data_IF_854274304742
#
_entry.id   IF_854274304742
#
_cell.length_a   1.000
_cell.length_b   1.000
_cell.length_c   1.000
_cell.angle_alpha   90.00
_cell.angle_beta   90.00
_cell.angle_gamma   90.00
#
_symmetry.space_group_name_H-M   'P 1'
#
loop_
_entity.id
_entity.type
_entity.pdbx_description
1 polymer ?
#
# COMPACT_ATOMS: atom_id res chain seq x y z
N UNK A 1 -6.95 16.30 -8.92
CA UNK A 1 -5.74 15.29 -9.30
C UNK A 1 -6.94 14.17 -10.13
N UNK A 2 -6.62 13.78 -10.76
CA UNK A 2 -7.25 12.97 -12.17
C UNK A 2 -6.14 11.51 -11.93
N UNK A 3 -6.56 10.81 -12.65
CA UNK A 3 -5.63 9.29 -12.06
C UNK A 3 -4.72 9.34 -14.10
N UNK A 4 -5.36 10.17 -14.85
CA UNK A 4 -5.07 10.12 -16.06
C UNK A 4 -3.52 10.88 -16.45
N UNK A 5 -2.72 11.44 -14.97
CA UNK A 5 -1.61 12.06 -15.03
C UNK A 5 -0.84 10.93 -14.97
N UNK A 6 -1.15 9.90 -14.57
CA UNK A 6 -0.23 8.95 -14.87
C UNK A 6 -0.14 7.61 -15.81
N UNK A 7 -1.26 8.10 -16.69
CA UNK A 7 -0.92 7.00 -18.38
C UNK A 7 -0.20 7.75 -18.92
N UNK A 8 0.67 6.89 -19.32
CA UNK A 8 2.01 7.09 -20.06
C UNK A 8 1.86 7.82 -21.30
N UNK A 9 2.40 9.12 -21.78
CA UNK A 9 2.85 8.89 -22.87
C UNK A 9 3.61 7.48 -23.87
N UNK A 10 3.57 7.65 -25.10
CA UNK A 10 4.44 6.20 -26.14
C UNK A 10 5.67 6.29 -25.49
N UNK A 11 5.94 5.22 -25.38
CA UNK A 11 7.75 4.99 -25.32
C UNK A 11 8.41 5.13 -26.34
N UNK A 12 9.63 5.56 -25.98
CA UNK A 12 11.03 5.31 -27.26
C UNK A 12 11.74 4.52 -27.52
N UNK A 13 11.93 3.91 -26.04
CA UNK A 13 12.79 2.54 -25.87
C UNK A 13 12.20 1.57 -25.80
N UNK A 14 13.16 0.60 -26.41
CA UNK A 14 12.70 -0.56 -26.11
C UNK A 14 13.95 -1.80 -25.17
N UNK A 15 13.53 -2.10 -24.00
CA UNK A 15 14.62 -3.37 -23.37
C UNK A 15 14.32 -4.50 -23.12
N UNK A 16 15.31 -5.39 -23.94
CA UNK A 16 15.44 -6.39 -24.16
C UNK A 16 14.99 -7.77 -22.96
N UNK A 17 15.92 -7.26 -21.51
CA UNK A 17 15.65 -7.78 -20.57
C UNK A 17 16.37 -7.48 -19.14
N UNK A 18 15.53 -7.61 -17.96
CA UNK A 18 16.63 -6.51 -17.71
C UNK A 18 16.55 -7.42 -15.76
N UNK A 19 16.61 -6.93 -14.68
CA UNK A 19 16.46 -7.46 -13.85
C UNK A 19 16.47 -5.90 -12.79
N UNK A 20 15.41 -5.86 -11.77
CA UNK A 20 15.22 -4.62 -10.52
C UNK A 20 14.98 -5.37 -9.33
N UNK A 21 15.80 -4.93 -8.28
CA UNK A 21 15.25 -5.44 -6.43
C UNK A 21 14.86 -4.29 -5.75
N UNK A 22 13.68 -4.00 -5.10
CA UNK A 22 13.33 -3.25 -4.25
C UNK A 22 12.96 -3.58 -2.56
N UNK A 23 13.16 -3.10 -1.76
CA UNK A 23 12.20 -3.57 -0.44
C UNK A 23 10.91 -2.41 -0.51
N UNK A 24 10.67 -3.15 0.54
CA UNK A 24 9.24 -1.77 0.60
C UNK A 24 8.36 -2.19 2.25
N UNK A 25 8.55 -1.15 3.43
CA UNK A 25 8.36 -1.78 4.65
C UNK A 25 6.80 -1.85 4.60
N UNK A 26 6.45 -2.67 5.78
CA UNK A 26 5.26 -2.52 5.90
C UNK A 26 4.25 -1.36 6.66
N UNK A 27 3.46 -1.20 7.12
CA UNK A 27 2.96 -0.18 7.86
C UNK A 27 1.95 -0.43 8.47
N UNK A 28 1.90 0.21 9.63
CA UNK A 28 0.58 0.32 10.72
C UNK A 28 -0.29 1.22 10.84
N UNK A 29 -1.65 1.09 10.97
CA UNK A 29 -2.51 1.93 10.61
C UNK A 29 -2.38 2.84 11.81
N UNK A 30 -2.78 4.03 12.44
CA UNK A 30 -2.68 4.56 13.58
C UNK A 30 -4.28 4.95 13.31
N UNK A 31 -4.67 6.05 12.38
CA UNK A 31 -6.24 5.80 11.75
C UNK A 31 -6.79 4.54 11.06
N UNK A 32 -7.55 3.93 11.21
CA UNK A 32 -7.74 2.61 10.27
C UNK A 32 -8.76 2.88 9.20
N UNK A 33 -7.23 2.80 8.00
CA UNK A 33 -8.55 2.51 6.28
C UNK A 33 -9.30 1.19 6.94
N UNK A 34 -10.93 1.55 6.68
CA UNK A 34 -11.55 0.35 6.76
C UNK A 34 -13.22 1.20 5.77
N UNK A 35 -13.38 -0.16 4.91
CA UNK A 35 -14.28 0.25 3.85
C UNK A 35 -13.42 0.63 2.40
N UNK A 36 -13.80 0.41 1.48
CA UNK A 36 -13.21 0.77 0.16
C UNK A 36 -14.65 1.09 -0.70
N UNK A 37 -14.43 1.81 -1.54
CA UNK A 37 -15.20 1.86 -3.03
C UNK A 37 -14.28 1.05 -4.30
N UNK A 38 -14.94 1.38 -5.37
CA UNK A 38 -14.18 0.83 -6.62
C UNK A 38 -12.44 1.02 -6.88
N UNK A 39 -11.89 0.46 -7.38
CA UNK A 39 -10.57 0.81 -7.42
C UNK A 39 -10.05 1.04 -6.22
N UNK A 40 -10.04 0.31 -4.86
CA UNK A 40 -9.61 0.64 -4.01
C UNK A 40 -9.45 1.79 -3.49
N UNK A 41 -10.30 3.13 -3.80
CA UNK A 41 -10.71 4.28 -3.18
C UNK A 41 -11.49 3.98 -1.62
N UNK A 42 -10.47 4.79 -0.98
CA UNK A 42 -10.53 4.58 0.48
C UNK A 42 -12.27 5.40 0.68
N UNK A 43 -12.96 5.01 1.90
CA UNK A 43 -14.11 5.32 2.23
C UNK A 43 -13.96 6.20 3.28
N UNK A 44 -12.93 6.39 3.67
CA UNK A 44 -11.93 7.65 4.92
C UNK A 44 -10.80 7.30 5.12
N UNK A 45 -10.31 8.57 5.54
CA UNK A 45 -8.90 9.07 5.51
C UNK A 45 -8.04 7.99 6.26
N UNK A 46 -6.88 8.05 6.57
CA UNK A 46 -6.09 6.95 7.48
C UNK A 46 -4.75 7.59 7.33
N UNK A 47 -3.90 7.18 8.19
CA UNK A 47 -2.66 7.56 8.57
C UNK A 47 -2.10 6.28 9.26
N UNK A 48 -0.36 6.23 8.98
CA UNK A 48 0.14 4.92 9.00
C UNK A 48 1.66 5.20 9.31
N UNK A 49 2.31 4.70 10.23
CA UNK A 49 3.83 4.75 10.11
C UNK A 49 4.14 3.44 9.35
N UNK A 50 5.60 3.58 8.54
CA UNK A 50 6.23 1.95 8.27
C UNK A 50 7.05 1.40 9.64
N UNK A 51 7.17 0.27 9.41
CA UNK A 51 7.77 -0.31 10.21
C UNK A 51 9.27 -0.85 9.32
N UNK A 52 10.47 -0.30 9.90
CA UNK A 52 11.98 -0.46 9.54
C UNK A 52 12.49 -1.74 9.61
N UNK A 53 11.73 -2.70 10.23
CA UNK A 53 12.59 -4.01 10.37
C UNK A 53 11.30 -5.26 9.42
N UNK A 54 10.22 -4.92 9.46
CA UNK A 54 9.28 -5.45 8.90
C UNK A 54 9.45 -5.46 7.19
N UNK A 55 9.82 -5.80 6.23
CA UNK A 55 10.40 -5.34 4.76
C UNK A 55 9.88 -6.85 4.07
N UNK A 56 9.38 -5.91 2.70
CA UNK A 56 9.40 -6.81 1.65
C UNK A 56 9.88 -6.76 1.17
N UNK A 57 11.04 -7.67 0.23
CA UNK A 57 12.25 -7.72 -0.84
C UNK A 57 11.68 -8.30 -1.93
N UNK A 58 11.18 -7.62 -3.00
CA UNK A 58 11.08 -7.98 -4.29
C UNK A 58 12.06 -7.99 -5.24
N UNK A 59 12.71 -8.52 -6.28
CA UNK A 59 13.18 -9.21 -7.53
C UNK A 59 12.49 -9.18 -8.14
N UNK A 60 12.34 -8.15 -9.28
CA UNK A 60 11.76 -8.73 -10.27
C UNK A 60 12.51 -8.43 -11.82
N UNK A 61 12.51 -9.83 -12.38
CA UNK A 61 13.44 -10.10 -13.52
C UNK A 61 12.27 -9.63 -15.41
N UNK A 62 12.50 -9.95 -16.04
CA UNK A 62 12.06 -9.18 -16.52
C UNK A 62 12.73 -9.27 -18.15
N UNK A 63 12.02 -10.43 -19.21
CA UNK A 63 12.62 -10.03 -20.41
C UNK A 63 11.36 -10.37 -22.18
N UNK A 64 11.72 -9.15 -23.11
CA UNK A 64 11.03 -9.05 -23.87
C UNK A 64 10.12 -10.62 -24.11
N UNK A 65 9.34 -10.77 -24.97
CA UNK A 65 8.62 -11.74 -25.50
C UNK A 65 8.06 -11.82 -26.55
N UNK A 66 7.76 -12.15 -27.53
CA UNK A 66 7.32 -12.49 -29.16
C UNK A 66 5.99 -12.36 -28.92
N UNK A 67 5.01 -12.85 -28.34
CA UNK A 67 4.02 -13.29 -28.33
C UNK A 67 3.34 -11.96 -27.11
N UNK A 68 2.26 -11.08 -27.75
CA UNK A 68 2.48 -9.74 -26.81
C UNK A 68 0.88 -9.62 -26.31
N UNK A 69 -0.05 -11.02 -26.27
CA UNK A 69 -1.28 -10.87 -25.98
C UNK A 69 -1.60 -11.12 -24.30
N UNK A 70 -1.07 -11.80 -23.68
CA UNK A 70 -1.31 -11.99 -22.47
C UNK A 70 -0.56 -11.57 -21.35
N UNK A 71 -0.53 -11.56 -19.87
CA UNK A 71 0.13 -11.30 -19.30
C UNK A 71 1.23 -12.47 -19.03
N UNK A 72 2.42 -12.47 -18.75
CA UNK A 72 3.27 -13.74 -18.32
C UNK A 72 4.34 -13.48 -17.48
N UNK A 73 3.61 -14.22 -16.24
CA UNK A 73 4.84 -14.13 -15.17
C UNK A 73 4.36 -15.12 -13.96
N UNK A 74 6.09 -15.45 -13.58
CA UNK A 74 5.74 -16.52 -12.60
C UNK A 74 5.76 -15.67 -11.41
N UNK A 75 5.74 -16.37 -10.07
CA UNK A 75 6.04 -15.69 -8.90
C UNK A 75 6.60 -16.94 -7.85
N UNK A 76 7.10 -16.72 -6.84
CA UNK A 76 7.94 -17.14 -5.91
C UNK A 76 8.34 -16.59 -4.91
N UNK A 77 7.69 -16.94 -3.67
CA UNK A 77 7.82 -16.45 -2.15
C UNK A 77 8.95 -17.66 -1.68
N UNK A 78 9.69 -17.04 -0.76
CA UNK A 78 10.75 -17.39 -0.31
C UNK A 78 11.45 -18.67 -0.88
N UNK A 79 11.67 -18.17 -2.56
CA UNK A 79 12.12 -19.46 -3.31
C UNK A 79 11.56 -20.35 -3.67
N UNK A 80 9.97 -20.35 -3.17
CA UNK A 80 9.43 -21.13 -3.86
C UNK A 80 7.94 -21.19 -4.61
N UNK A 81 8.00 -21.89 -5.65
CA UNK A 81 6.77 -20.96 -6.59
C UNK A 81 5.41 -20.95 -5.84
N UNK A 82 4.77 -19.98 -5.84
CA UNK A 82 3.44 -19.94 -5.02
C UNK A 82 2.05 -19.48 -6.56
N UNK A 83 1.31 -20.46 -7.00
CA UNK A 83 0.72 -20.36 -7.61
C UNK A 83 -0.89 -19.71 -7.43
N UNK A 84 -1.02 -19.49 -5.94
CA UNK A 84 -1.80 -19.22 -5.36
C UNK A 84 -2.01 -17.86 -5.50
N UNK A 85 -0.68 -17.20 -5.68
CA UNK A 85 -0.94 -15.94 -5.90
C UNK A 85 -1.06 -15.02 -7.58
N UNK A 86 -1.03 -16.00 -7.79
CA UNK A 86 -0.86 -15.37 -9.70
C UNK A 86 -2.72 -15.02 -9.92
N UNK A 87 -3.95 -15.31 -9.10
CA UNK A 87 -5.08 -14.87 -9.68
C UNK A 87 -5.12 -13.11 -8.65
N UNK A 88 -4.15 -12.62 -7.60
CA UNK A 88 -3.97 -11.60 -7.04
C UNK A 88 -2.96 -10.65 -8.03
N UNK A 89 -1.94 -11.44 -8.44
CA UNK A 89 -1.39 -10.47 -9.55
C UNK A 89 -1.81 -10.06 -10.95
N UNK A 90 -2.90 -11.21 -10.96
CA UNK A 90 -3.46 -10.88 -12.59
C UNK A 90 -4.55 -10.08 -12.58
N UNK A 91 -5.23 -10.22 -11.23
CA UNK A 91 -5.91 -8.79 -11.23
C UNK A 91 -4.85 -7.15 -11.16
N UNK A 92 -4.08 -7.43 -10.14
CA UNK A 92 -3.55 -5.99 -10.04
C UNK A 92 -3.08 -5.76 -11.37
N UNK A 93 -2.26 -6.60 -12.48
CA UNK A 93 -1.82 -6.02 -13.63
C UNK A 93 -2.84 -5.34 -14.82
N UNK A 94 -4.18 -6.13 -14.18
CA UNK A 94 -5.20 -6.02 -15.16
C UNK A 94 -6.14 -4.56 -14.89
N UNK A 95 -5.82 -3.73 -13.69
CA UNK A 95 -6.13 -2.51 -13.10
C UNK A 95 -5.11 -1.48 -13.56
N UNK A 96 -3.89 -2.31 -13.46
CA UNK A 96 -2.91 -1.23 -13.99
C UNK A 96 -2.25 -0.74 -15.16
N UNK A 97 -2.40 -1.87 -16.35
CA UNK A 97 -2.26 -1.84 -17.85
C UNK A 97 -2.25 -0.61 -18.33
N UNK A 98 -3.45 0.15 -18.05
CA UNK A 98 -3.26 1.17 -18.78
C UNK A 98 -2.35 2.91 -18.49
N UNK A 99 -1.98 2.53 -17.07
CA UNK A 99 -1.00 2.69 -16.54
C UNK A 99 1.05 2.84 -17.05
N UNK A 100 0.58 1.37 -17.42
CA UNK A 100 1.61 0.23 -17.61
C UNK A 100 1.61 -0.21 -18.50
N UNK A 101 1.64 0.40 -20.13
CA UNK A 101 0.85 -0.54 -20.93
C UNK A 101 2.10 -1.72 -21.80
N UNK A 102 3.10 -1.65 -21.30
CA UNK A 102 4.41 -2.86 -21.45
C UNK A 102 4.09 -4.33 -20.60
N UNK A 103 3.02 -4.19 -19.69
CA UNK A 103 3.04 -5.72 -19.11
C UNK A 103 2.79 -6.57 -19.89
N UNK A 104 2.09 -6.53 -21.08
CA UNK A 104 2.11 -7.55 -21.92
C UNK A 104 2.93 -8.05 -22.64
N UNK A 105 4.00 -7.09 -22.81
CA UNK A 105 4.86 -6.95 -23.97
C UNK A 105 6.29 -7.71 -23.04
N UNK A 106 6.06 -8.75 -21.84
CA UNK A 106 7.52 -8.50 -21.42
C UNK A 106 7.09 -10.07 -20.05
N UNK A 107 8.09 -11.35 -20.83
CA UNK A 107 7.52 -12.52 -19.14
C UNK A 107 8.25 -11.88 -18.10
N UNK A 108 7.25 -12.07 -16.89
CA UNK A 108 8.10 -11.56 -15.42
C UNK A 108 8.31 -13.44 -14.82
N UNK A 109 9.76 -12.99 -14.28
CA UNK A 109 9.94 -13.68 -13.04
C UNK A 109 9.29 -12.71 -11.63
N UNK A 110 8.79 -13.07 -10.75
CA UNK A 110 8.56 -12.09 -9.42
C UNK A 110 8.97 -13.13 -8.15
N UNK A 111 10.38 -12.63 -7.69
CA UNK A 111 10.89 -13.44 -6.24
C UNK A 111 10.59 -12.18 -5.33
N UNK A 112 10.34 -12.78 -4.43
CA UNK A 112 9.77 -12.20 -2.95
C UNK A 112 10.15 -12.83 -2.02
N UNK A 113 10.13 -11.91 -1.05
CA UNK A 113 10.35 -12.15 0.53
C UNK A 113 10.31 -11.30 1.74
N UNK A 114 9.86 -12.07 2.38
CA UNK A 114 9.20 -10.79 3.87
C UNK A 114 10.44 -11.22 4.98
N UNK A 115 11.29 -10.04 5.73
CA UNK A 115 11.97 -9.95 6.93
C UNK A 115 10.92 -10.43 8.18
N UNK A 116 9.87 -11.09 8.05
CA UNK A 116 8.55 -11.30 9.18
C UNK A 116 7.86 -12.31 8.32
N UNK A 117 7.20 -12.97 9.12
CA UNK A 117 6.28 -14.20 9.58
C UNK A 117 4.91 -13.82 8.68
N UNK A 118 4.89 -14.34 7.08
CA UNK A 118 3.51 -14.41 6.34
C UNK A 118 2.80 -14.51 6.97
N UNK A 119 1.53 -13.84 6.84
CA UNK A 119 0.14 -13.97 7.17
C UNK A 119 -0.12 -13.77 8.54
N UNK A 120 1.15 -13.33 9.15
CA UNK A 120 1.21 -12.76 10.64
C UNK A 120 0.23 -11.57 10.85
N UNK A 121 -0.36 -10.79 9.91
CA UNK A 121 -1.27 -9.52 10.78
C UNK A 121 -0.50 -8.36 10.09
N UNK A 122 0.98 -8.41 9.97
CA UNK A 122 2.02 -7.29 9.38
C UNK A 122 1.66 -6.81 8.17
N UNK A 123 0.82 -6.91 7.76
CA UNK A 123 0.48 -6.18 6.11
C UNK A 123 1.37 -6.69 5.42
N UNK A 124 1.89 -7.77 4.91
CA UNK A 124 2.53 -8.22 4.09
C UNK A 124 2.39 -8.03 2.24
N UNK A 125 0.86 -7.85 2.81
CA UNK A 125 0.12 -7.51 1.07
C UNK A 125 0.56 -6.50 0.70
N UNK A 126 0.82 -5.40 1.67
CA UNK A 126 0.89 -4.21 1.70
C UNK A 126 2.29 -3.89 1.43
N UNK A 127 3.70 -4.61 1.93
CA UNK A 127 4.40 -4.22 1.52
C UNK A 127 5.13 -4.83 -0.07
N UNK A 128 4.69 -6.03 0.11
CA UNK A 128 4.96 -6.87 -1.35
C UNK A 128 4.13 -5.91 -2.25
N UNK A 129 2.68 -5.43 -2.49
CA UNK A 129 2.68 -4.86 -3.32
C UNK A 129 3.20 -3.34 -4.02
N UNK A 130 3.59 -2.88 -2.57
CA UNK A 130 4.82 -1.42 -2.94
C UNK A 130 5.76 -1.82 -3.00
N UNK A 131 6.54 -3.12 -2.80
CA UNK A 131 7.85 -3.48 -3.61
C UNK A 131 7.55 -3.67 -4.86
N UNK A 132 6.82 -4.39 -5.45
CA UNK A 132 6.31 -4.73 -6.82
C UNK A 132 5.74 -3.64 -7.64
N UNK A 133 5.26 -2.29 -7.39
CA UNK A 133 4.99 -1.06 -8.04
C UNK A 133 6.27 -0.37 -7.79
N UNK A 134 6.84 -0.39 -7.15
CA UNK A 134 8.25 0.11 -7.26
C UNK A 134 9.42 -0.86 -8.13
N UNK A 135 9.48 -2.04 -8.03
CA UNK A 135 10.24 -2.86 -9.08
C UNK A 135 9.38 -2.65 -10.82
N UNK A 136 8.03 -2.20 -10.98
CA UNK A 136 7.46 -1.70 -12.24
C UNK A 136 7.88 -0.44 -12.64
N UNK A 137 8.15 0.72 -11.74
CA UNK A 137 8.39 2.04 -11.48
C UNK A 137 9.73 2.09 -12.44
N UNK A 138 10.49 1.33 -11.73
CA UNK A 138 12.08 1.19 -12.37
C UNK A 138 12.29 0.74 -13.47
N UNK A 139 11.42 -0.44 -13.86
CA UNK A 139 11.54 -0.54 -15.10
C UNK A 139 11.19 0.74 -16.36
N UNK A 140 9.80 1.21 -15.91
CA UNK A 140 9.14 2.54 -16.86
C UNK A 140 10.16 3.31 -16.50
N UNK A 141 10.96 3.84 -15.70
CA UNK A 141 11.91 5.00 -15.48
C UNK A 141 13.03 4.22 -16.86
N UNK A 142 13.44 3.27 -17.24
CA UNK A 142 14.35 2.69 -18.40
C UNK A 142 14.19 3.42 -19.73
N UNK A 143 12.45 3.23 -19.86
CA UNK A 143 11.85 3.72 -20.81
C UNK A 143 11.58 5.11 -20.94
N UNK A 144 11.69 5.62 -20.17
CA UNK A 144 11.63 7.11 -19.53
C UNK A 144 12.47 7.62 -19.09
N UNK A 145 13.23 8.52 -19.25
CA UNK A 145 14.44 8.98 -17.53
C UNK A 145 13.83 10.26 -17.70
N UNK A 146 13.17 11.14 -17.94
CA UNK A 146 12.75 12.44 -17.89
C UNK A 146 11.62 11.85 -16.44
N UNK A 147 11.20 10.80 -15.90
CA UNK A 147 10.69 10.69 -14.32
C UNK A 147 11.69 11.06 -13.69
N UNK A 148 10.81 12.56 -12.56
CA UNK A 148 11.31 13.07 -11.40
C UNK A 148 11.17 11.77 -10.61
N UNK A 149 11.79 11.76 -9.43
CA UNK A 149 12.12 11.15 -8.34
C UNK A 149 10.49 11.26 -7.56
N UNK A 150 10.34 12.59 -7.85
CA UNK A 150 8.53 13.01 -7.06
C UNK A 150 6.96 12.25 -7.69
N UNK A 151 7.48 12.12 -9.17
CA UNK A 151 6.20 11.30 -9.73
C UNK A 151 6.28 10.14 -9.70
N UNK A 152 7.68 9.72 -10.07
CA UNK A 152 8.55 8.23 -9.79
C UNK A 152 7.34 7.37 -8.47
N UNK A 153 7.90 8.15 -6.94
CA UNK A 153 7.07 7.76 -5.60
C UNK A 153 5.66 8.01 -5.84
N UNK A 154 4.93 9.15 -6.74
CA UNK A 154 3.49 9.06 -6.42
C UNK A 154 2.99 7.90 -7.09
N UNK A 155 3.77 7.97 -8.50
CA UNK A 155 2.97 6.56 -9.45
C UNK A 155 2.81 5.63 -8.78
N UNK A 156 4.43 5.24 -8.16
CA UNK A 156 4.42 3.81 -7.39
C UNK A 156 3.48 3.91 -6.44
N UNK A 157 2.93 4.73 -5.34
CA UNK A 157 2.10 4.45 -4.41
C UNK A 157 0.36 4.20 -5.04
N UNK A 158 0.44 5.39 -6.25
CA UNK A 158 -1.07 5.07 -6.85
C UNK A 158 -0.83 3.60 -7.71
N UNK A 159 -0.07 3.23 -7.89
CA UNK A 159 0.08 1.67 -8.70
C UNK A 159 -0.35 0.99 -7.59
N UNK A 160 0.68 0.86 -6.40
CA UNK A 160 0.18 0.12 -4.92
C UNK A 160 -0.63 -0.04 -4.28
N UNK A 161 -1.60 1.15 -4.54
CA UNK A 161 -2.75 1.00 -4.06
C UNK A 161 -3.82 0.48 -4.86
N UNK A 162 -3.48 -0.19 -5.86
CA UNK A 162 -4.32 -0.72 -6.96
C UNK A 162 -4.05 -2.62 -6.75
N UNK A 163 -3.00 -2.60 -6.10
CA UNK A 163 -2.50 -3.93 -6.02
C UNK A 163 -2.89 -4.13 -4.31
N UNK A 164 -2.90 -3.59 -3.33
CA UNK A 164 -3.45 -3.27 -2.19
C UNK A 164 -3.62 -2.16 -1.46
N UNK A 165 -4.79 -1.42 -1.36
CA UNK A 165 -5.22 0.08 -0.89
C UNK A 165 -4.16 0.48 0.14
N UNK A 166 -4.06 -0.18 1.32
CA UNK A 166 -2.98 0.43 2.47
C UNK A 166 -1.35 -0.01 1.65
N UNK A 167 -1.14 -0.51 0.84
CA UNK A 167 0.48 -0.08 0.09
C UNK A 167 0.70 1.09 -0.42
N UNK A 168 -0.64 2.05 -0.95
CA UNK A 168 0.21 3.39 -0.87
C UNK A 168 0.91 4.07 -0.13
N UNK A 169 0.84 4.03 1.37
CA UNK A 169 1.24 4.58 2.27
C UNK A 169 3.04 3.65 2.66
N UNK A 170 3.13 2.46 1.92
CA UNK A 170 4.47 2.23 2.08
C UNK A 170 5.55 2.24 1.13
N UNK A 171 5.72 3.46 0.26
CA UNK A 171 6.27 3.98 -0.38
C UNK A 171 7.70 4.97 0.11
N UNK A 172 6.87 5.90 0.37
CA UNK A 172 7.58 6.82 1.04
C UNK A 172 8.09 7.10 2.79
N UNK A 173 8.24 6.11 3.28
CA UNK A 173 8.42 6.38 4.78
C UNK A 173 7.98 7.69 5.50
N UNK A 174 7.75 7.55 6.81
CA UNK A 174 8.02 7.48 8.18
C UNK A 174 6.38 7.23 8.18
N UNK A 175 5.68 8.67 8.03
CA UNK A 175 4.52 8.52 8.65
C UNK A 175 3.67 9.28 7.18
N UNK A 176 2.71 8.43 6.93
CA UNK A 176 1.48 8.23 5.55
C UNK A 176 0.40 8.68 5.86
N UNK A 177 0.25 9.64 5.08
CA UNK A 177 -1.67 9.93 4.75
C UNK A 177 -2.23 9.73 3.77
N UNK A 178 -3.31 8.90 3.45
CA UNK A 178 -4.32 8.32 2.88
C UNK A 178 -5.66 8.71 2.58
N UNK A 179 -6.30 9.11 1.48
CA UNK A 179 -7.56 9.78 1.22
C UNK A 179 -8.19 10.97 1.48
N UNK A 180 -8.64 11.59 1.05
CA UNK A 180 -8.96 12.86 1.06
C UNK A 180 -9.59 13.88 2.77
N UNK A 181 -8.70 14.29 2.96
CA UNK A 181 -9.45 15.04 3.97
C UNK A 181 -8.75 16.65 4.08
N UNK A 182 -9.96 17.44 4.79
CA UNK A 182 -9.61 18.75 5.21
C UNK A 182 -8.38 19.54 5.95
N UNK A 183 -8.48 18.60 7.31
CA UNK A 183 -7.04 18.25 7.92
C UNK A 183 -6.07 18.24 7.79
N UNK A 184 -5.74 17.65 6.27
CA UNK A 184 -4.21 17.62 6.20
C UNK A 184 -4.28 18.07 5.00
N UNK A 185 -3.00 19.05 4.22
CA UNK A 185 -2.32 19.43 3.13
C UNK A 185 -2.37 18.60 2.18
N UNK A 186 -2.66 18.35 0.80
CA UNK A 186 -2.20 17.58 -0.10
C UNK A 186 -2.63 16.41 -0.05
N UNK A 187 -3.78 16.17 0.96
CA UNK A 187 -4.07 14.55 1.12
C UNK A 187 -5.18 14.35 -0.05
N UNK A 188 -4.72 13.19 -0.74
CA UNK A 188 -5.82 12.78 -1.80
C UNK A 188 -6.03 11.19 -1.48
N UNK A 189 -7.25 11.07 -3.10
CA UNK A 189 -7.41 9.16 -2.35
C UNK A 189 -6.78 8.64 -3.27
N UNK A 190 -6.17 9.05 -4.09
CA UNK A 190 -5.01 8.19 -5.23
C UNK A 190 -4.15 7.64 -4.75
N UNK A 191 -3.38 8.27 -3.77
CA UNK A 191 -1.89 7.83 -3.34
C UNK A 191 -2.09 8.20 -1.86
N UNK A 192 -0.77 7.93 -1.37
CA UNK A 192 -0.03 8.28 0.37
C UNK A 192 0.88 9.32 -0.01
N UNK A 193 0.92 10.21 0.84
CA UNK A 193 1.49 11.67 1.16
C UNK A 193 2.06 11.48 2.23
N UNK A 194 3.43 11.75 2.23
CA UNK A 194 3.76 12.30 3.31
C UNK A 194 3.33 13.34 4.48
N UNK A 195 3.29 13.11 5.76
CA UNK A 195 2.85 13.80 6.74
C UNK A 195 3.41 15.13 6.60
N UNK A 196 2.78 16.02 6.27
CA UNK A 196 3.11 17.71 6.26
C UNK A 196 3.50 18.45 7.21
N UNK A 197 3.29 18.25 8.42
CA UNK A 197 3.66 18.65 9.90
C UNK A 197 4.89 17.75 10.62
N UNK A 198 5.32 19.13 12.24
CA UNK A 198 5.63 18.73 13.10
C UNK A 198 5.52 17.57 13.56
N UNK A 199 6.92 16.27 13.85
CA UNK A 199 6.17 15.36 14.48
C UNK A 199 7.40 15.31 15.91
N UNK A 200 6.54 15.19 17.36
CA UNK A 200 7.44 15.93 18.66
C UNK A 200 8.45 14.50 18.34
N UNK A 201 9.50 14.71 19.10
CA UNK A 201 10.32 13.55 19.35
C UNK A 201 9.65 12.47 20.34
N UNK A 202 9.07 12.01 21.16
CA UNK A 202 8.29 11.22 21.39
C UNK A 202 7.72 10.27 20.24
N UNK A 203 7.73 10.62 19.05
CA UNK A 203 7.47 9.59 18.20
C UNK A 203 8.28 9.33 16.79
N UNK A 204 9.57 9.88 17.06
CA UNK A 204 10.32 9.48 15.98
C UNK A 204 11.28 8.17 16.22
N UNK A 205 11.35 8.29 17.39
CA UNK A 205 11.81 6.66 17.77
C UNK A 205 10.80 5.84 18.51
N UNK A 206 9.09 5.75 17.62
CA UNK A 206 8.35 5.16 18.27
C UNK A 206 8.87 3.56 17.72
N UNK A 207 8.26 2.50 18.88
CA UNK A 207 8.37 0.90 18.63
C UNK A 207 6.89 0.43 18.74
N UNK A 208 7.20 -0.54 17.62
CA UNK A 208 5.78 -1.54 17.76
C UNK A 208 6.34 -2.94 17.92
N UNK A 209 5.61 -3.41 18.91
CA UNK A 209 6.04 -4.54 19.39
C UNK A 209 4.66 -5.67 19.30
N UNK A 210 5.00 -6.58 17.89
CA UNK A 210 3.74 -7.41 17.35
C UNK A 210 3.87 -8.79 18.07
N UNK A 211 3.00 -8.66 18.79
CA UNK A 211 2.68 -10.20 19.51
C UNK A 211 1.99 -11.13 19.04
N UNK A 212 2.35 -12.05 18.13
CA UNK A 212 2.39 -13.27 17.87
C UNK A 212 1.54 -14.55 18.65
N UNK A 213 0.12 -14.20 18.41
CA UNK A 213 -1.21 -15.24 19.26
C UNK A 213 -0.87 -16.03 18.40
N UNK A 214 -1.03 -16.44 17.60
CA UNK A 214 -1.26 -17.44 16.52
C UNK A 214 -0.39 -17.35 15.31
N UNK A 215 0.25 -18.13 14.73
CA UNK A 215 1.19 -18.58 13.92
C UNK A 215 0.21 -19.18 12.68
N UNK A 216 -1.18 -19.86 12.82
CA UNK A 216 -1.65 -20.02 11.35
C UNK A 216 -1.98 -19.40 10.50
N UNK A 217 -2.57 -19.72 9.26
CA UNK A 217 -3.02 -18.88 8.24
C UNK A 217 -4.40 -18.04 8.65
N UNK A 218 -4.41 -17.03 8.19
CA UNK A 218 -5.57 -15.95 8.32
C UNK A 218 -6.37 -16.34 7.68
N UNK A 219 -7.37 -17.08 8.41
CA UNK A 219 -9.04 -17.62 8.19
C UNK A 219 -9.78 -16.51 7.32
N UNK A 220 -9.90 -15.00 7.77
CA UNK A 220 -10.99 -14.39 6.66
C UNK A 220 -9.57 -13.32 6.21
N UNK A 221 -9.86 -13.27 4.78
CA UNK A 221 -9.37 -12.20 4.22
C UNK A 221 -9.23 -11.05 4.34
N UNK A 222 -8.57 -9.93 3.99
CA UNK A 222 -8.95 -8.49 4.24
C UNK A 222 -10.15 -7.36 3.43
N UNK A 223 -10.60 -8.07 2.26
CA UNK A 223 -11.16 -7.51 1.38
C UNK A 223 -12.84 -8.19 1.78
N UNK A 224 -12.94 -9.03 2.66
CA UNK A 224 -14.10 -9.69 3.12
C UNK A 224 -14.40 -8.61 4.11
N UNK A 225 -13.33 -8.53 4.86
CA UNK A 225 -13.26 -7.54 6.13
C UNK A 225 -13.89 -6.24 5.81
N UNK A 226 -12.85 -5.41 4.82
CA UNK A 226 -13.67 -4.05 3.76
C UNK A 226 -15.07 -4.55 3.32
N UNK A 227 -15.40 -6.02 3.25
CA UNK A 227 -16.46 -5.38 2.56
C UNK A 227 -17.95 -5.51 3.69
N UNK A 228 -17.90 -5.64 5.08
CA UNK A 228 -18.76 -5.92 6.12
C UNK A 228 -19.32 -4.30 6.23
N UNK A 229 -18.20 -3.07 5.71
CA UNK A 229 -18.48 -1.97 6.05
C UNK A 229 -19.66 -1.73 4.97
N UNK A 230 -19.99 -2.32 3.40
CA UNK A 230 -20.97 -2.23 2.17
C UNK A 230 -22.54 -2.24 3.51
N UNK A 231 -23.31 -1.27 3.13
CA UNK A 231 -24.57 -1.36 4.04
C UNK A 231 -24.55 -1.15 5.57
N UNK A 232 -23.70 -1.66 5.98
CA UNK A 232 -23.26 -1.08 7.57
C UNK A 232 -23.81 -0.41 8.43
N UNK A 233 -25.00 -0.66 9.36
CA UNK A 233 -25.98 1.02 9.81
C UNK A 233 -24.97 1.79 10.47
N UNK A 234 -24.02 1.51 10.82
CA UNK A 234 -22.99 2.37 11.70
C UNK A 234 -21.64 2.39 10.44
N UNK A 235 -21.47 2.79 9.82
CA UNK A 235 -20.52 2.61 8.60
C UNK A 235 -20.42 4.23 8.28
N UNK A 236 -21.34 5.01 8.47
CA UNK A 236 -21.22 6.47 7.80
C UNK A 236 -20.74 6.98 9.26
N UNK A 237 -20.66 6.71 10.71
CA UNK A 237 -20.37 7.49 12.04
C UNK A 237 -19.18 6.81 12.21
N UNK A 238 -18.27 5.29 11.56
CA UNK A 238 -17.31 5.25 11.83
C UNK A 238 -16.48 5.37 10.65
N UNK A 239 -16.74 6.56 9.61
CA UNK A 239 -16.10 7.29 8.39
C UNK A 239 -16.16 9.05 9.02
N UNK A 240 -16.70 9.08 9.59
CA UNK A 240 -16.65 10.33 10.51
C UNK A 240 -15.76 10.32 11.61
N UNK A 241 -16.07 9.21 11.88
CA UNK A 241 -15.16 9.46 13.54
C UNK A 241 -13.71 9.12 12.77
N UNK A 242 -13.28 8.14 11.92
CA UNK A 242 -11.57 8.56 11.55
C UNK A 242 -11.27 9.64 11.10
N UNK A 243 -11.92 10.86 10.14
CA UNK A 243 -11.94 12.15 10.03
C UNK A 243 -11.42 12.97 11.16
N UNK A 244 -12.45 12.27 12.51
CA UNK A 244 -12.05 13.60 13.68
C UNK A 244 -10.89 13.01 14.44
N UNK A 245 -10.85 11.40 14.55
CA UNK A 245 -9.60 11.18 15.15
C UNK A 245 -8.38 11.48 14.58
N UNK A 246 -8.57 11.89 12.87
CA UNK A 246 -7.16 12.29 12.45
C UNK A 246 -6.65 13.50 12.39
N UNK A 247 -7.56 14.40 12.71
CA UNK A 247 -7.98 16.36 13.33
C UNK A 247 -7.26 15.57 14.63
N UNK A 248 -7.72 15.12 15.43
CA UNK A 248 -6.78 15.31 17.08
C UNK A 248 -5.73 14.40 17.01
N UNK A 249 -5.04 13.27 16.05
CA UNK A 249 -3.67 12.95 15.97
C UNK A 249 -3.01 13.68 15.78
N UNK A 250 -3.21 15.13 14.74
CA UNK A 250 -2.23 15.77 14.20
C UNK A 250 -1.97 16.59 15.46
N UNK A 251 -3.47 17.52 16.20
CA UNK A 251 -2.53 18.10 17.62
C UNK A 251 -1.67 17.15 18.51
N UNK A 252 -1.88 15.82 18.70
CA UNK A 252 -1.54 15.17 19.89
C UNK A 252 -0.05 14.59 19.09
N UNK A 253 0.34 14.24 17.62
CA UNK A 253 1.49 13.92 17.40
C UNK A 253 2.65 15.17 17.28
N UNK A 254 1.55 16.18 17.28
CA UNK A 254 2.95 18.18 17.44
C UNK A 254 3.15 18.18 18.93
N UNK A 255 2.16 17.84 19.65
CA UNK A 255 2.43 18.11 21.14
C UNK A 255 3.71 16.81 21.40
N UNK A 256 3.58 15.56 21.68
CA UNK A 256 3.90 14.46 22.41
C UNK A 256 3.12 14.00 23.18
N UNK A 257 1.67 14.19 23.53
CA UNK A 257 0.92 13.46 24.18
C UNK A 257 0.94 12.34 24.22
N UNK A 258 1.28 11.38 25.25
CA UNK A 258 1.58 9.93 24.96
C UNK A 258 0.14 9.61 25.68
N UNK A 259 -0.52 9.98 26.87
CA UNK A 259 -1.74 9.35 27.00
C UNK A 259 -3.03 9.69 26.08
N UNK A 260 -2.99 10.83 25.54
CA UNK A 260 -3.81 11.43 24.30
C UNK A 260 -3.74 10.59 23.22
N UNK A 261 -2.36 10.07 22.74
CA UNK A 261 -2.12 8.82 21.75
C UNK A 261 -2.48 7.73 21.84
N UNK A 262 -2.41 7.43 23.12
CA UNK A 262 -2.40 6.13 23.83
C UNK A 262 -4.26 5.55 23.37
N UNK A 263 -4.63 6.54 24.28
CA UNK A 263 -6.30 6.64 24.41
C UNK A 263 -6.80 6.72 22.71
N UNK A 264 -6.66 7.24 22.22
CA UNK A 264 -6.67 7.27 20.75
C UNK A 264 -6.72 5.85 19.72
N UNK A 265 -5.34 5.59 19.62
CA UNK A 265 -4.96 4.67 18.89
C UNK A 265 -5.68 3.17 19.50
N UNK A 266 -6.09 2.92 20.60
CA UNK A 266 -7.03 1.99 21.41
C UNK A 266 -8.12 2.21 20.95
N UNK A 267 -8.74 3.18 20.94
CA UNK A 267 -10.57 3.67 20.42
C UNK A 267 -10.15 3.07 19.41
N UNK A 268 -9.30 3.47 18.27
CA UNK A 268 -9.27 3.32 16.72
C UNK A 268 -9.19 2.07 16.40
N UNK A 269 -8.60 0.89 17.20
CA UNK A 269 -8.16 -0.29 17.27
C UNK A 269 -9.88 -1.36 17.67
N UNK A 270 -10.56 -0.62 18.99
CA UNK A 270 -11.52 -0.92 19.32
C UNK A 270 -12.71 -0.91 18.72
N UNK A 271 -13.10 0.13 17.94
CA UNK A 271 -13.84 0.26 16.81
C UNK A 271 -13.95 -0.38 15.60
N UNK A 272 -12.92 -0.92 14.83
CA UNK A 272 -12.64 -1.33 13.89
C UNK A 272 -12.98 -2.95 14.71
N UNK A 273 -12.55 -3.72 15.64
CA UNK A 273 -13.00 -5.20 15.81
C UNK A 273 -14.70 -5.19 15.94
N UNK A 274 -15.39 -3.93 16.77
CA UNK A 274 -16.39 -3.78 17.31
C UNK A 274 -17.35 -3.90 15.42
N UNK A 275 -17.12 -2.82 14.69
CA UNK A 275 -17.02 -3.00 13.33
C UNK A 275 -17.07 -4.65 12.60
N UNK A 276 -16.65 -5.28 12.89
CA UNK A 276 -16.51 -7.08 12.23
C UNK A 276 -16.80 -7.72 13.14
N UNK A 277 -17.89 -7.34 14.59
CA UNK A 277 -18.52 -8.43 15.34
C UNK A 277 -19.69 -7.84 15.19
N UNK A 278 -20.31 -6.83 14.35
CA UNK A 278 -21.76 -6.52 13.93
C UNK A 278 -22.01 -7.11 12.53
#
# INVERSE_FOLDING_TARGET
>A
MTEQIFIPKKYSNTIEKGKVTWESPSNIALVKYWGKKKDQIPENPSISFTLNSCKTITTLSYTLKENKTDFDFDIFLDGEEKDDFKPKIQIFFERIEIYLPFLKEYKFKIETQNTFPHSSGIASSASGMSALALCLMSMEKEFNFDITDEFFNQKASFLARLGSGSACRSIEGDLIVWGKTDSIIGSNDLFGVKYPYKVHENFKAYQDTILLVDKGEKQVSSTVGHNLMHHHPYAKNRFQQAHDNLEKLKTIVESGDLNAFTALIESEALTLHAMMMT
#
